data_IF_524501232363
#
_entry.id   IF_524501232363
#
_cell.length_a   1.000
_cell.length_b   1.000
_cell.length_c   1.000
_cell.angle_alpha   90.00
_cell.angle_beta   90.00
_cell.angle_gamma   90.00
#
_symmetry.space_group_name_H-M   'P 1'
#
loop_
_entity.id
_entity.type
_entity.pdbx_description
1 polymer ?
#
# COMPACT_ATOMS: atom_id res chain seq x y z
N UNK A 1 15.09 -3.57 7.75
CA UNK A 1 14.50 -4.69 7.42
C UNK A 1 13.49 -3.85 6.48
N UNK A 2 12.97 -4.38 5.20
CA UNK A 2 12.24 -3.30 4.27
C UNK A 2 10.86 -3.37 5.10
N UNK A 3 10.61 -1.61 4.59
CA UNK A 3 9.12 -1.87 5.17
C UNK A 3 8.16 -0.64 3.86
N UNK A 4 7.20 -0.50 3.99
CA UNK A 4 6.21 0.05 3.17
C UNK A 4 5.46 0.81 4.07
N UNK A 5 4.99 2.16 3.82
CA UNK A 5 4.17 3.34 4.51
C UNK A 5 2.75 3.36 3.51
N UNK A 6 1.69 3.46 3.78
CA UNK A 6 0.73 4.11 2.44
C UNK A 6 0.40 5.67 3.77
N UNK A 7 0.36 7.06 2.86
CA UNK A 7 -0.64 7.66 3.00
C UNK A 7 -2.08 7.82 2.60
N UNK A 8 -2.61 7.36 3.69
CA UNK A 8 -4.18 7.05 3.41
C UNK A 8 -4.97 8.44 3.20
N UNK A 9 -4.26 9.77 3.35
CA UNK A 9 -5.14 10.61 2.67
C UNK A 9 -4.98 11.03 1.05
N UNK A 10 -3.94 10.19 0.69
CA UNK A 10 -3.97 9.88 -1.10
C UNK A 10 -4.52 8.59 -1.71
N UNK A 11 -4.98 7.67 -0.99
CA UNK A 11 -5.17 6.62 -1.21
C UNK A 11 -6.69 6.49 -1.65
N UNK A 12 -6.84 6.20 -3.22
CA UNK A 12 -8.41 5.91 -3.52
C UNK A 12 -8.73 4.56 -3.61
N UNK A 13 -8.48 3.66 -3.12
CA UNK A 13 -8.74 2.40 -3.06
C UNK A 13 -8.87 1.51 -4.37
N UNK A 14 -7.70 1.65 -4.93
CA UNK A 14 -7.83 1.25 -6.34
C UNK A 14 -7.35 -0.21 -6.94
N UNK A 15 -6.55 -0.50 -5.57
CA UNK A 15 -6.19 -2.27 -5.39
C UNK A 15 -5.37 -2.88 -6.34
N UNK A 16 -4.74 -1.43 -7.45
CA UNK A 16 -3.33 -2.09 -8.08
C UNK A 16 -2.32 -2.88 -7.19
N UNK A 17 -1.74 -1.90 -6.14
CA UNK A 17 -0.93 -1.77 -5.33
C UNK A 17 -1.27 -3.71 -4.66
N UNK A 18 -2.07 -4.05 -4.31
CA UNK A 18 -3.13 -5.49 -3.98
C UNK A 18 -2.42 -6.29 -4.61
N UNK A 19 -2.81 -6.03 -5.67
CA UNK A 19 -3.06 -6.89 -6.76
C UNK A 19 -1.45 -7.15 -7.46
N UNK A 20 -0.24 -6.77 -7.58
CA UNK A 20 0.75 -6.44 -7.76
C UNK A 20 1.72 -6.75 -7.15
N UNK A 21 1.21 -6.61 -5.42
CA UNK A 21 2.58 -7.22 -4.54
C UNK A 21 2.62 -8.84 -4.15
N UNK A 22 4.42 -9.24 -4.78
CA UNK A 22 4.44 -10.72 -5.08
C UNK A 22 4.35 -11.48 -3.33
N UNK A 23 3.98 -10.87 -2.38
CA UNK A 23 4.25 -10.93 -0.86
C UNK A 23 2.98 -11.02 -0.55
N UNK A 24 1.81 -10.33 -0.97
CA UNK A 24 0.75 -10.11 -0.53
C UNK A 24 0.46 -8.99 0.88
N UNK A 25 1.63 -8.30 0.76
CA UNK A 25 1.48 -7.60 2.42
C UNK A 25 0.74 -6.74 2.19
N UNK A 26 0.00 -6.22 1.15
CA UNK A 26 -0.64 -4.79 1.09
C UNK A 26 -2.58 -5.76 0.89
N UNK A 27 -3.26 -5.11 1.50
CA UNK A 27 -4.85 -5.02 1.65
C UNK A 27 -5.69 -3.93 2.03
N UNK A 28 -6.66 -3.82 1.28
CA UNK A 28 -7.73 -2.57 1.62
C UNK A 28 -8.03 -3.16 2.94
N UNK A 29 -7.79 -1.79 4.06
CA UNK A 29 -8.18 -1.31 5.43
C UNK A 29 -9.78 -1.26 5.88
N UNK A 30 -9.80 -0.98 7.03
CA UNK A 30 -10.94 -0.59 7.60
C UNK A 30 -11.04 0.82 7.54
N UNK A 31 -10.16 1.27 7.64
CA UNK A 31 -9.65 2.93 7.42
C UNK A 31 -10.70 3.50 6.31
N UNK A 32 -11.44 4.60 6.78
CA UNK A 32 -12.08 5.22 5.69
C UNK A 32 -11.70 6.86 6.09
N UNK A 33 -10.72 6.81 4.91
CA UNK A 33 -10.28 7.95 5.03
C UNK A 33 -10.73 9.43 4.57
N UNK A 34 -10.41 10.24 4.28
CA UNK A 34 -11.49 12.24 4.18
C UNK A 34 -12.16 12.35 3.06
N UNK A 35 -11.76 11.46 1.95
CA UNK A 35 -12.08 11.30 0.65
C UNK A 35 -12.94 10.37 0.67
N UNK A 36 -13.38 9.63 1.61
CA UNK A 36 -14.61 8.40 1.71
C UNK A 36 -14.06 6.92 0.97
N UNK A 37 -12.83 6.85 1.17
CA UNK A 37 -12.18 5.81 0.77
C UNK A 37 -11.34 4.66 1.72
N UNK A 38 -11.96 3.36 2.14
CA UNK A 38 -11.13 2.25 2.65
C UNK A 38 -9.60 2.34 2.26
N UNK A 39 -8.75 2.76 2.91
CA UNK A 39 -7.41 3.13 2.34
C UNK A 39 -6.57 1.83 2.73
N UNK A 40 -5.74 1.39 1.87
CA UNK A 40 -4.56 0.26 2.23
C UNK A 40 -3.75 0.44 2.88
N UNK A 41 -3.78 -0.91 3.47
CA UNK A 41 -3.04 -1.03 4.58
C UNK A 41 -2.14 -2.00 4.42
N UNK A 42 -0.82 -2.18 5.29
CA UNK A 42 0.17 -3.21 5.14
C UNK A 42 0.40 -4.49 6.04
N UNK A 43 0.14 -5.60 5.89
CA UNK A 43 0.16 -6.78 7.16
C UNK A 43 1.77 -6.70 6.77
N UNK A 44 2.54 -6.28 8.31
CA UNK A 44 3.88 -6.24 8.63
C UNK A 44 4.34 -7.56 8.69
N UNK A 45 3.57 -9.05 9.12
CA UNK A 45 3.84 -10.35 9.50
C UNK A 45 4.26 -10.96 7.67
N UNK A 46 4.29 -10.12 6.97
CA UNK A 46 4.03 -10.94 5.96
C UNK A 46 5.14 -10.52 5.04
N UNK A 47 6.49 -9.67 5.55
CA UNK A 47 7.58 -9.83 5.47
C UNK A 47 8.21 -8.95 4.16
N UNK A 48 7.98 -7.43 3.78
CA UNK A 48 8.34 -6.82 2.75
C UNK A 48 9.37 -6.88 1.81
N UNK A 49 9.57 -7.13 0.95
CA UNK A 49 10.74 -7.50 0.71
C UNK A 49 11.92 -5.76 -0.26
N UNK A 50 11.20 -4.90 -0.12
CA UNK A 50 11.28 -3.83 -0.46
C UNK A 50 11.53 -3.55 -2.01
N UNK A 51 10.70 -4.52 -3.13
CA UNK A 51 10.61 -4.85 -4.50
C UNK A 51 10.01 -3.18 -5.08
N UNK A 52 9.45 -2.53 -4.49
CA UNK A 52 9.00 -0.86 -5.12
C UNK A 52 8.03 -1.12 -6.08
N UNK A 53 7.26 -2.73 -6.62
CA UNK A 53 6.37 -2.57 -7.42
C UNK A 53 4.81 -2.06 -7.21
N UNK A 54 4.63 -1.58 -5.87
CA UNK A 54 3.50 -1.01 -5.03
C UNK A 54 3.31 0.16 -5.61
N UNK A 55 4.66 0.99 -5.45
CA UNK A 55 4.94 3.01 -5.51
C UNK A 55 4.74 3.01 -6.97
N UNK A 56 5.43 2.07 -7.80
CA UNK A 56 5.82 2.06 -8.96
C UNK A 56 4.08 2.33 -9.82
N UNK A 57 3.64 1.27 -9.37
CA UNK A 57 2.11 1.27 -9.69
C UNK A 57 1.37 2.54 -9.24
N UNK A 58 1.28 2.88 -7.96
CA UNK A 58 0.48 3.78 -7.67
C UNK A 58 0.39 4.96 -8.00
N UNK A 59 -1.27 5.31 -8.94
CA UNK A 59 -1.22 6.30 -9.65
C UNK A 59 -1.62 7.71 -8.74
N UNK A 60 -1.28 7.76 -7.51
CA UNK A 60 -1.77 8.52 -6.74
C UNK A 60 -0.20 9.16 -5.71
N UNK A 61 1.08 8.19 -5.94
CA UNK A 61 1.97 8.26 -5.91
C UNK A 61 2.09 7.95 -3.62
N UNK A 62 0.95 7.09 -3.50
CA UNK A 62 0.62 7.65 -1.94
C UNK A 62 1.01 6.66 -1.27
N UNK A 63 2.70 5.89 -1.73
CA UNK A 63 3.09 4.41 -1.45
C UNK A 63 4.61 4.94 -1.17
N UNK A 64 5.36 5.07 -0.01
CA UNK A 64 6.50 4.84 0.13
C UNK A 64 7.24 3.46 0.59
N UNK A 65 8.48 3.69 0.04
CA UNK A 65 9.53 2.02 0.44
C UNK A 65 10.55 2.06 0.76
N UNK A 66 10.89 1.90 2.72
CA UNK A 66 12.16 1.73 2.90
C UNK A 66 12.87 0.48 2.83
N UNK A 67 14.37 0.63 3.09
CA UNK A 67 15.17 -0.92 2.83
C UNK A 67 16.13 -0.37 3.91
#
# INVERSE_FOLDING_TARGET
>A
MAEVEINKDYCKSCKLCVNVCPKHVLFVGKYTNKMGYDAVEADETKGCIGCKMCATMCPEGAIEVYK
#
